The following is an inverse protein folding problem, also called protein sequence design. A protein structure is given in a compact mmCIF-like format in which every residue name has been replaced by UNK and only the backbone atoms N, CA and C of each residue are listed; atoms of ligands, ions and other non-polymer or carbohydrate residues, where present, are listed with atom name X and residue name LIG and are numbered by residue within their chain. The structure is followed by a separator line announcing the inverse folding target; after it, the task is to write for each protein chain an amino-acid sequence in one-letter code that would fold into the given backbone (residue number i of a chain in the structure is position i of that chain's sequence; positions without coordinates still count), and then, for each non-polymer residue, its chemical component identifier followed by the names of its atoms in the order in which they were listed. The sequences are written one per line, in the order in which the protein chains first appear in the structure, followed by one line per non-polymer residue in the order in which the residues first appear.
data_IF_831101945745
#
_entry.id   IF_831101945745
#
_cell.length_a   1.000
_cell.length_b   1.000
_cell.length_c   1.000
_cell.angle_alpha   90.00
_cell.angle_beta   90.00
_cell.angle_gamma   90.00
#
_symmetry.space_group_name_H-M   'P 1'
#
loop_
_entity.id
_entity.type
_entity.pdbx_description
1 polymer ?
#
# COMPACT_ATOMS: atom_id res chain seq x y z
N UNK A 1 -14.25 11.02 30.43
CA UNK A 1 -13.57 10.65 29.54
C UNK A 1 -15.23 9.61 28.42
N UNK A 2 -15.47 10.39 27.44
CA UNK A 2 -16.27 9.70 26.58
C UNK A 2 -14.80 8.90 25.60
N UNK A 3 -15.73 6.94 26.27
CA UNK A 3 -14.63 6.34 25.66
C UNK A 3 -16.02 6.00 24.21
N UNK A 4 -15.27 5.99 22.93
CA UNK A 4 -15.69 5.84 21.30
C UNK A 4 -16.46 3.92 21.41
N UNK A 5 -16.21 3.03 22.14
CA UNK A 5 -16.51 1.81 21.76
C UNK A 5 -16.47 0.54 22.89
N UNK A 6 -17.32 0.12 23.33
CA UNK A 6 -17.40 -0.96 24.29
C UNK A 6 -15.71 -1.82 24.76
N UNK A 7 -14.96 -2.10 23.62
CA UNK A 7 -13.97 -2.30 23.78
C UNK A 7 -12.89 -1.37 24.31
N UNK A 8 -12.79 -0.31 24.21
CA UNK A 8 -11.83 0.92 24.53
C UNK A 8 -12.20 1.01 26.34
N UNK A 9 -13.57 0.93 26.65
CA UNK A 9 -13.82 0.61 28.41
C UNK A 9 -13.06 -0.26 28.85
N UNK A 10 -13.09 -1.78 28.77
CA UNK A 10 -12.25 -2.32 28.74
C UNK A 10 -10.82 -2.60 28.75
N UNK A 11 -10.34 -1.85 27.48
CA UNK A 11 -8.96 -1.73 27.22
C UNK A 11 -8.28 -0.73 28.77
N UNK A 12 -9.24 0.37 28.66
CA UNK A 12 -8.82 1.31 30.13
C UNK A 12 -9.00 0.54 31.91
N UNK A 13 -9.97 0.02 31.40
CA UNK A 13 -9.89 -0.98 32.88
C UNK A 13 -8.90 -1.63 33.21
N UNK A 14 -8.36 -2.41 31.97
CA UNK A 14 -7.25 -3.50 32.07
C UNK A 14 -6.14 -2.71 32.22
N UNK A 15 -5.75 -1.40 31.82
CA UNK A 15 -4.53 -0.26 32.05
C UNK A 15 -4.46 -0.02 33.68
N UNK A 16 -5.57 0.55 33.36
CA UNK A 16 -5.95 1.17 34.85
C UNK A 16 -5.16 -0.06 36.00
N UNK A 17 -5.53 -0.99 35.96
CA UNK A 17 -5.24 -2.36 37.18
C UNK A 17 -3.86 -2.43 37.06
N UNK A 18 -2.98 -2.12 36.19
CA UNK A 18 -1.68 -2.36 36.20
C UNK A 18 -0.95 -1.65 36.93
N UNK A 19 0.59 -1.95 37.09
CA UNK A 19 1.57 -0.88 38.06
C UNK A 19 1.87 -0.09 37.24
N UNK A 20 2.51 1.30 37.60
CA UNK A 20 2.86 2.39 36.56
C UNK A 20 3.97 1.75 35.31
N UNK A 21 5.11 1.11 36.23
CA UNK A 21 6.21 0.57 35.32
C UNK A 21 5.65 -0.25 34.35
N UNK A 22 4.75 -0.97 34.21
CA UNK A 22 3.86 -1.58 33.21
C UNK A 22 3.48 -1.07 32.39
N UNK A 23 2.18 -0.10 32.95
CA UNK A 23 1.76 0.85 32.15
C UNK A 23 2.58 1.67 31.02
N UNK A 24 4.46 2.05 31.47
CA UNK A 24 5.13 2.86 30.88
C UNK A 24 5.50 2.00 29.21
N UNK A 25 5.54 0.65 30.23
CA UNK A 25 6.18 -0.15 28.97
C UNK A 25 5.13 -0.47 27.72
N UNK A 26 3.63 -0.85 28.53
CA UNK A 26 2.96 -1.11 27.59
C UNK A 26 2.39 0.63 26.34
N UNK A 27 2.74 1.74 27.12
CA UNK A 27 2.73 3.17 26.35
C UNK A 27 4.04 2.39 24.88
N UNK A 28 5.25 2.46 25.14
CA UNK A 28 6.60 2.33 24.25
C UNK A 28 5.99 1.36 23.37
N UNK A 29 5.37 -0.20 23.96
CA UNK A 29 5.05 -0.70 22.55
C UNK A 29 4.27 -0.44 22.18
N UNK A 30 3.09 0.71 22.15
CA UNK A 30 2.10 1.19 21.60
C UNK A 30 2.66 2.12 20.87
N UNK A 31 3.83 3.19 20.98
CA UNK A 31 4.74 3.45 20.38
C UNK A 31 5.29 2.88 19.21
N UNK A 32 5.67 1.84 19.45
CA UNK A 32 6.35 1.23 18.60
C UNK A 32 5.83 0.38 17.40
N UNK A 33 4.81 -0.18 17.92
CA UNK A 33 3.36 -0.17 17.01
C UNK A 33 3.04 0.76 15.91
N UNK A 34 2.75 1.53 16.61
CA UNK A 34 2.27 3.21 15.41
C UNK A 34 3.51 3.70 14.78
N UNK A 35 4.43 3.36 15.33
CA UNK A 35 5.80 3.99 14.04
C UNK A 35 5.91 2.63 13.28
N UNK A 36 6.33 1.80 13.45
CA UNK A 36 6.64 0.59 12.50
C UNK A 36 5.59 -0.07 12.10
N UNK A 37 4.25 0.10 12.21
CA UNK A 37 2.85 -0.89 11.56
C UNK A 37 2.50 -0.23 11.22
N UNK A 38 1.81 1.44 12.13
CA UNK A 38 1.17 2.38 10.59
C UNK A 38 1.35 2.88 9.81
N UNK A 39 3.17 2.84 9.90
CA UNK A 39 3.46 4.30 8.83
C UNK A 39 4.09 3.18 7.85
N UNK A 40 4.19 1.76 8.06
CA UNK A 40 5.02 1.04 6.71
C UNK A 40 3.86 1.21 5.82
N UNK A 41 2.40 0.94 6.44
CA UNK A 41 1.17 1.05 5.19
C UNK A 41 0.92 2.23 4.54
N UNK A 42 1.60 3.30 5.08
CA UNK A 42 1.78 4.30 3.99
C UNK A 42 3.13 4.87 3.32
N UNK A 43 4.02 3.84 3.43
CA UNK A 43 5.26 4.14 2.63
C UNK A 43 4.85 2.90 1.90
N UNK A 44 4.48 1.98 1.48
CA UNK A 44 4.06 1.21 0.17
C UNK A 44 3.33 1.82 -0.86
N UNK A 45 2.45 2.95 -0.88
CA UNK A 45 1.55 3.84 -1.56
C UNK A 45 3.01 4.72 -2.01
N UNK A 46 3.67 5.44 -1.28
CA UNK A 46 5.05 6.33 -1.41
C UNK A 46 5.55 5.68 -2.56
N UNK A 47 6.31 4.19 -2.10
CA UNK A 47 6.88 3.67 -3.22
C UNK A 47 6.72 3.65 -4.39
N UNK A 48 5.39 3.08 -4.74
CA UNK A 48 4.89 2.61 -5.86
C UNK A 48 4.31 4.19 -6.59
N UNK A 49 4.37 5.88 -6.11
CA UNK A 49 4.19 7.06 -6.56
C UNK A 49 5.35 7.47 -7.04
N UNK A 50 6.43 7.28 -5.90
CA UNK A 50 7.71 7.31 -6.40
C UNK A 50 8.39 6.51 -7.10
N UNK A 51 8.04 5.34 -7.41
CA UNK A 51 8.54 4.81 -8.80
C UNK A 51 8.01 4.92 -10.10
N UNK A 52 6.21 5.52 -10.01
CA UNK A 52 5.93 5.78 -11.17
C UNK A 52 6.33 7.38 -11.49
N UNK A 53 6.56 8.24 -10.95
CA UNK A 53 7.30 9.25 -10.81
C UNK A 53 8.62 9.11 -12.12
N UNK A 54 9.48 8.50 -11.58
CA UNK A 54 10.20 8.48 -12.42
C UNK A 54 10.28 7.74 -13.77
N UNK A 55 9.01 6.97 -13.78
CA UNK A 55 8.73 6.82 -15.41
C UNK A 55 7.75 7.94 -15.92
N UNK A 56 8.09 8.20 -16.99
CA UNK A 56 7.87 8.69 -18.34
C UNK A 56 6.18 9.19 -18.43
N UNK A 57 5.32 9.86 -18.39
CA UNK A 57 4.24 10.25 -18.42
C UNK A 57 4.02 9.70 -20.12
N UNK A 58 3.20 8.87 -20.19
CA UNK A 58 2.52 8.51 -21.59
C UNK A 58 1.21 9.67 -21.91
N UNK A 59 1.66 10.75 -22.50
CA UNK A 59 0.81 11.57 -23.53
C UNK A 59 -0.20 11.06 -24.53
N UNK A 60 -0.98 9.91 -24.68
CA UNK A 60 -1.75 9.32 -25.86
C UNK A 60 -3.03 10.78 -26.08
N UNK A 61 -2.97 11.24 -27.07
CA UNK A 61 -4.21 12.20 -27.34
C UNK A 61 -5.16 11.50 -28.13
N UNK A 62 -4.87 9.85 -28.63
CA UNK A 62 -5.67 9.14 -29.74
C UNK A 62 -6.76 8.31 -28.20
N UNK A 63 -7.80 8.15 -28.95
CA UNK A 63 -8.91 7.36 -28.44
C UNK A 63 -8.44 6.00 -27.76
N UNK A 64 -9.15 5.34 -26.83
CA UNK A 64 -8.85 3.79 -26.40
C UNK A 64 -8.80 3.04 -27.75
N UNK A 65 -9.72 2.94 -28.09
CA UNK A 65 -10.50 2.24 -29.74
C UNK A 65 -9.25 2.44 -30.88
N UNK A 66 -8.66 3.80 -31.08
CA UNK A 66 -7.46 4.19 -31.71
C UNK A 66 -6.33 3.06 -31.27
N UNK A 67 -5.56 3.86 -29.77
CA UNK A 67 -5.12 2.87 -29.73
C UNK A 67 -4.71 1.47 -29.95
N UNK A 68 -5.96 0.97 -28.97
CA UNK A 68 -5.87 -0.74 -29.55
C UNK A 68 -6.25 -1.29 -30.82
N UNK A 69 -6.58 -0.60 -31.96
CA UNK A 69 -6.43 -0.49 -33.61
C UNK A 69 -5.02 -0.42 -33.86
N UNK A 70 -4.20 0.29 -33.08
CA UNK A 70 -2.80 0.58 -33.61
C UNK A 70 -1.69 -0.61 -33.16
N UNK A 71 -2.24 -0.93 -32.04
CA UNK A 71 -1.25 -2.36 -31.47
C UNK A 71 -1.64 -3.43 -32.36
N UNK A 72 -3.25 -3.87 -32.45
CA UNK A 72 -3.25 -5.15 -33.23
C UNK A 72 -3.31 -5.01 -34.97
N UNK A 73 -3.43 -3.66 -35.46
CA UNK A 73 -2.67 -3.43 -36.48
C UNK A 73 -1.17 -3.95 -37.23
N UNK A 74 -0.33 -3.01 -36.23
CA UNK A 74 0.72 -3.25 -36.09
C UNK A 74 1.44 -4.66 -35.99
N UNK A 75 0.70 -5.45 -35.32
CA UNK A 75 1.17 -6.96 -34.68
C UNK A 75 1.62 -7.58 -35.93
N UNK A 76 2.66 -8.02 -36.10
CA UNK A 76 2.64 -9.00 -37.19
C UNK A 76 2.83 -10.27 -36.64
N UNK A 77 2.16 -11.35 -36.72
CA UNK A 77 1.79 -13.01 -36.37
C UNK A 77 3.36 -13.04 -36.86
N UNK A 78 4.18 -13.35 -36.22
CA UNK A 78 5.84 -14.19 -36.40
C UNK A 78 5.92 -15.41 -35.85
N UNK A 79 5.71 -16.31 -36.95
CA UNK A 79 5.87 -17.61 -36.09
C UNK A 79 7.68 -17.86 -36.04
N UNK A 80 7.57 -17.12 -34.50
CA UNK A 80 9.03 -17.38 -34.42
C UNK A 80 9.07 -18.71 -33.38
N UNK A 81 8.88 -19.60 -34.60
CA UNK A 81 8.52 -21.19 -34.37
C UNK A 81 8.90 -22.20 -35.22
N UNK A 82 9.55 -21.99 -36.72
CA UNK A 82 9.25 -22.39 -37.70
C UNK A 82 10.84 -23.25 -38.14
N UNK A 83 12.14 -22.09 -37.91
CA UNK A 83 13.27 -23.18 -37.84
C UNK A 83 14.24 -23.13 -36.65
N UNK A 84 13.52 -24.12 -35.70
CA UNK A 84 14.39 -24.81 -34.58
C UNK A 84 14.09 -26.50 -34.52
N UNK A 85 14.04 -27.05 -35.53
CA UNK A 85 14.39 -28.73 -35.81
C UNK A 85 14.93 -29.09 -37.22
#
# INVERSE_FOLDING_TARGET
MQTKTRQEVEILKEIRALPEIIQEKILKIIQFFRSEILISESLEETATDDFLSVCGTWEDKRSVDEQINDIYSSRKSTNRMEKVF
#
